data_IF_156252232927
#
_entry.id   IF_156252232927
#
_cell.length_a   1.000
_cell.length_b   1.000
_cell.length_c   1.000
_cell.angle_alpha   90.00
_cell.angle_beta   90.00
_cell.angle_gamma   90.00
#
_symmetry.space_group_name_H-M   'P 1'
#
loop_
_entity.id
_entity.type
_entity.pdbx_description
1 polymer ?
2 non-polymer ?
3 water ?
#
# COMPACT_ATOMS: atom_id res chain seq x y z
N UNK A 25 18.77 19.31 2.36
CA UNK A 25 18.23 18.63 1.14
C UNK A 25 18.60 19.37 -0.14
N UNK A 26 19.11 18.62 -1.12
CA UNK A 26 19.50 19.21 -2.40
C UNK A 26 18.26 19.48 -3.24
N UNK A 27 18.41 20.26 -4.30
CA UNK A 27 17.29 20.59 -5.16
C UNK A 27 16.72 19.34 -5.81
N UNK A 28 17.60 18.43 -6.20
CA UNK A 28 17.15 17.19 -6.84
C UNK A 28 16.31 16.37 -5.87
N UNK A 29 16.75 16.29 -4.62
CA UNK A 29 16.00 15.54 -3.60
C UNK A 29 14.67 16.21 -3.35
N UNK A 30 14.63 17.52 -3.58
CA UNK A 30 13.41 18.27 -3.38
C UNK A 30 12.46 18.07 -4.56
N UNK A 31 13.02 17.97 -5.76
CA UNK A 31 12.22 17.76 -6.95
C UNK A 31 11.75 16.31 -6.98
N UNK A 32 12.47 15.46 -6.25
CA UNK A 32 12.17 14.04 -6.18
C UNK A 32 10.93 13.77 -5.31
N UNK A 33 10.85 14.47 -4.18
CA UNK A 33 9.75 14.34 -3.25
C UNK A 33 8.50 14.97 -3.87
N UNK A 34 8.71 16.06 -4.61
CA UNK A 34 7.61 16.76 -5.24
C UNK A 34 6.97 15.95 -6.35
N UNK A 35 7.79 15.25 -7.11
CA UNK A 35 7.32 14.41 -8.20
C UNK A 35 6.55 13.25 -7.59
N UNK A 36 6.98 12.81 -6.41
CA UNK A 36 6.36 11.70 -5.69
C UNK A 36 5.06 12.12 -5.04
N UNK A 37 5.08 13.31 -4.43
CA UNK A 37 3.92 13.87 -3.76
C UNK A 37 2.84 14.25 -4.74
N UNK A 38 3.26 14.72 -5.90
CA UNK A 38 2.35 15.11 -6.96
C UNK A 38 1.67 13.84 -7.51
N UNK A 39 2.42 12.74 -7.61
CA UNK A 39 1.85 11.49 -8.11
C UNK A 39 0.88 10.89 -7.11
N UNK A 40 1.14 11.12 -5.82
CA UNK A 40 0.31 10.62 -4.73
C UNK A 40 -1.06 11.30 -4.69
N UNK A 41 -1.06 12.62 -4.61
CA UNK A 41 -2.33 13.35 -4.53
C UNK A 41 -3.18 13.18 -5.79
N UNK A 42 -2.55 12.90 -6.92
CA UNK A 42 -3.28 12.71 -8.17
C UNK A 42 -3.92 11.33 -8.28
N UNK A 43 -3.29 10.32 -7.68
CA UNK A 43 -3.78 8.95 -7.79
C UNK A 43 -4.31 8.32 -6.52
N UNK A 44 -4.31 9.08 -5.43
CA UNK A 44 -4.78 8.55 -4.15
C UNK A 44 -6.07 9.21 -3.72
N UNK A 45 -7.18 8.50 -3.92
CA UNK A 45 -8.51 8.99 -3.55
C UNK A 45 -8.73 8.67 -2.06
N UNK A 46 -8.12 9.50 -1.21
CA UNK A 46 -8.17 9.33 0.26
C UNK A 46 -9.55 9.15 0.87
N UNK A 47 -10.58 9.63 0.16
CA UNK A 47 -11.97 9.53 0.63
C UNK A 47 -12.75 8.39 -0.07
N UNK A 48 -12.10 7.67 -0.98
CA UNK A 48 -12.75 6.56 -1.69
C UNK A 48 -14.08 7.00 -2.28
N UNK A 49 -14.08 8.16 -2.92
CA UNK A 49 -15.27 8.71 -3.54
C UNK A 49 -15.70 7.96 -4.79
N UNK A 50 -14.72 7.42 -5.52
CA UNK A 50 -14.99 6.71 -6.76
C UNK A 50 -15.16 5.21 -6.56
N UNK A 51 -15.17 4.77 -5.31
CA UNK A 51 -15.34 3.36 -5.04
C UNK A 51 -16.82 3.06 -4.83
N UNK A 52 -17.46 2.56 -5.87
CA UNK A 52 -18.88 2.17 -5.82
C UNK A 52 -19.11 0.97 -6.71
N UNK A 53 -20.35 0.48 -6.73
CA UNK A 53 -20.72 -0.68 -7.55
C UNK A 53 -20.02 -1.94 -7.09
N UNK A 54 -19.57 -1.95 -5.83
CA UNK A 54 -18.86 -3.08 -5.25
C UNK A 54 -19.79 -4.08 -4.57
N UNK A 55 -19.38 -5.35 -4.58
CA UNK A 55 -20.14 -6.43 -3.98
C UNK A 55 -20.19 -6.38 -2.46
N UNK A 56 -21.30 -6.82 -1.88
CA UNK A 56 -21.47 -6.86 -0.44
C UNK A 56 -21.83 -8.28 -0.04
N UNK A 57 -21.52 -8.66 1.20
CA UNK A 57 -21.83 -10.01 1.68
C UNK A 57 -23.34 -10.20 1.85
N UNK A 58 -24.02 -10.50 0.74
CA UNK A 58 -25.46 -10.70 0.81
C UNK A 58 -25.87 -11.72 1.85
N UNK A 59 -26.59 -11.30 2.89
CA UNK A 59 -27.04 -12.20 3.95
C UNK A 59 -28.27 -13.01 3.53
N UNK A 92 -12.99 -11.98 10.50
CA UNK A 92 -13.22 -11.27 11.76
C UNK A 92 -13.12 -9.75 11.55
N UNK A 93 -13.93 -9.23 10.63
CA UNK A 93 -13.91 -7.81 10.32
C UNK A 93 -15.33 -7.23 10.22
N UNK A 94 -15.57 -6.15 10.95
CA UNK A 94 -16.87 -5.47 10.95
C UNK A 94 -16.87 -4.51 9.75
N UNK A 95 -18.01 -4.34 9.10
CA UNK A 95 -18.06 -3.46 7.95
C UNK A 95 -19.16 -2.40 8.11
N UNK A 96 -18.78 -1.12 8.04
CA UNK A 96 -19.73 -0.02 8.16
C UNK A 96 -19.82 0.75 6.86
N UNK A 97 -21.03 1.14 6.49
CA UNK A 97 -21.28 1.88 5.26
C UNK A 97 -22.15 3.10 5.50
N UNK A 98 -21.54 4.24 5.79
CA UNK A 98 -22.28 5.48 6.03
C UNK A 98 -22.85 6.05 4.74
N UNK A 99 -24.14 6.39 4.76
CA UNK A 99 -24.76 6.94 3.56
C UNK A 99 -24.73 8.45 3.63
N UNK A 100 -24.81 9.10 2.48
CA UNK A 100 -24.82 10.56 2.41
C UNK A 100 -26.03 11.06 3.16
N UNK A 101 -27.14 10.35 2.99
CA UNK A 101 -28.41 10.70 3.62
C UNK A 101 -28.31 10.63 5.14
N UNK A 102 -27.36 9.87 5.66
CA UNK A 102 -27.22 9.77 7.09
C UNK A 102 -27.51 8.36 7.58
N UNK A 103 -27.93 7.49 6.66
CA UNK A 103 -28.22 6.11 7.03
C UNK A 103 -26.91 5.37 7.23
N UNK A 104 -26.96 4.30 8.01
CA UNK A 104 -25.78 3.50 8.29
C UNK A 104 -26.03 2.01 8.18
N UNK A 105 -25.21 1.34 7.38
CA UNK A 105 -25.32 -0.10 7.21
C UNK A 105 -24.13 -0.78 7.88
N UNK A 106 -24.39 -1.60 8.89
CA UNK A 106 -23.32 -2.30 9.60
C UNK A 106 -23.39 -3.80 9.36
N UNK A 107 -22.23 -4.42 9.26
CA UNK A 107 -22.16 -5.85 9.02
C UNK A 107 -21.35 -6.54 10.09
N UNK A 108 -21.93 -7.59 10.67
CA UNK A 108 -21.26 -8.38 11.69
C UNK A 108 -21.05 -9.75 11.08
N UNK A 109 -19.77 -10.15 10.88
CA UNK A 109 -19.41 -11.44 10.30
C UNK A 109 -19.91 -12.65 11.09
N UNK A 110 -20.04 -13.81 10.43
CA UNK A 110 -20.50 -15.06 11.06
C UNK A 110 -19.48 -15.64 12.04
N UNK A 118 -17.75 -18.81 5.01
CA UNK A 118 -16.76 -17.83 5.46
C UNK A 118 -16.06 -17.09 4.31
N UNK A 119 -16.55 -17.30 3.09
CA UNK A 119 -16.00 -16.66 1.90
C UNK A 119 -16.94 -15.52 1.50
N UNK A 120 -17.71 -15.04 2.47
CA UNK A 120 -18.68 -13.98 2.22
C UNK A 120 -18.08 -12.61 1.95
N UNK A 121 -16.87 -12.38 2.46
CA UNK A 121 -16.22 -11.10 2.25
C UNK A 121 -15.21 -11.08 1.12
N UNK A 122 -14.92 -12.22 0.52
CA UNK A 122 -13.95 -12.28 -0.56
C UNK A 122 -14.35 -11.41 -1.75
N UNK A 123 -15.60 -11.54 -2.21
CA UNK A 123 -16.05 -10.73 -3.36
C UNK A 123 -15.85 -9.24 -3.12
N UNK A 124 -16.32 -8.74 -1.98
CA UNK A 124 -16.18 -7.34 -1.63
C UNK A 124 -14.72 -6.94 -1.54
N UNK A 125 -13.97 -7.71 -0.76
CA UNK A 125 -12.55 -7.47 -0.55
C UNK A 125 -11.80 -7.46 -1.88
N UNK A 126 -12.26 -8.25 -2.84
CA UNK A 126 -11.67 -8.33 -4.19
C UNK A 126 -11.96 -7.03 -4.95
N UNK A 127 -13.10 -6.38 -4.66
CA UNK A 127 -13.45 -5.13 -5.32
C UNK A 127 -12.66 -3.97 -4.74
N UNK A 128 -12.38 -4.03 -3.45
CA UNK A 128 -11.58 -3.00 -2.78
C UNK A 128 -10.15 -3.10 -3.30
N UNK A 129 -9.66 -4.32 -3.44
CA UNK A 129 -8.31 -4.55 -3.93
C UNK A 129 -8.10 -3.97 -5.31
N UNK A 130 -9.00 -4.30 -6.24
CA UNK A 130 -8.91 -3.82 -7.61
C UNK A 130 -8.93 -2.30 -7.64
N UNK A 131 -9.77 -1.69 -6.80
CA UNK A 131 -9.87 -0.24 -6.74
C UNK A 131 -8.55 0.35 -6.25
N UNK A 132 -7.98 -0.29 -5.23
CA UNK A 132 -6.74 0.14 -4.64
C UNK A 132 -5.57 -0.07 -5.58
N UNK A 133 -5.57 -1.22 -6.24
CA UNK A 133 -4.54 -1.59 -7.17
C UNK A 133 -4.49 -0.61 -8.32
N UNK A 134 -5.65 -0.21 -8.81
CA UNK A 134 -5.72 0.74 -9.90
C UNK A 134 -5.05 2.05 -9.48
N UNK A 135 -5.17 2.41 -8.21
CA UNK A 135 -4.54 3.63 -7.74
C UNK A 135 -3.02 3.52 -7.72
N UNK A 136 -2.53 2.33 -7.38
CA UNK A 136 -1.10 2.03 -7.32
C UNK A 136 -0.45 2.06 -8.71
N UNK A 137 -1.20 1.59 -9.71
CA UNK A 137 -0.69 1.56 -11.08
C UNK A 137 -0.60 2.96 -11.64
N UNK A 138 -1.62 3.76 -11.34
CA UNK A 138 -1.66 5.15 -11.80
C UNK A 138 -0.55 5.93 -11.11
N UNK A 139 -0.22 5.53 -9.90
CA UNK A 139 0.81 6.21 -9.16
C UNK A 139 2.15 6.01 -9.85
N UNK A 140 2.45 4.75 -10.13
CA UNK A 140 3.70 4.38 -10.77
C UNK A 140 3.84 4.99 -12.17
N UNK A 141 2.78 4.90 -12.99
CA UNK A 141 2.81 5.42 -14.35
C UNK A 141 2.97 6.93 -14.48
N UNK A 142 2.63 7.69 -13.44
CA UNK A 142 2.75 9.15 -13.47
C UNK A 142 4.10 9.61 -12.92
N UNK A 143 4.96 8.65 -12.57
CA UNK A 143 6.29 8.92 -12.03
C UNK A 143 7.30 8.79 -13.17
N UNK A 144 8.08 9.86 -13.38
CA UNK A 144 9.09 9.87 -14.44
C UNK A 144 10.07 8.70 -14.30
N UNK A 145 10.68 8.57 -13.14
CA UNK A 145 11.65 7.50 -12.91
C UNK A 145 11.07 6.12 -13.24
N UNK A 146 9.75 6.04 -13.30
CA UNK A 146 9.10 4.77 -13.60
C UNK A 146 8.86 4.63 -15.11
N UNK A 147 8.35 5.70 -15.71
CA UNK A 147 8.07 5.72 -17.14
C UNK A 147 9.31 5.54 -17.99
N UNK A 148 10.45 6.03 -17.50
CA UNK A 148 11.71 5.91 -18.23
C UNK A 148 12.26 4.49 -18.16
N UNK A 149 11.44 3.57 -17.66
CA UNK A 149 11.85 2.16 -17.57
C UNK A 149 11.12 1.37 -18.65
N UNK A 150 11.77 0.33 -19.19
CA UNK A 150 11.13 -0.48 -20.22
C UNK A 150 9.84 -1.13 -19.72
N UNK A 151 8.81 -1.15 -20.55
CA UNK A 151 7.51 -1.73 -20.20
C UNK A 151 7.62 -3.05 -19.42
N UNK A 152 8.54 -3.90 -19.82
CA UNK A 152 8.72 -5.19 -19.14
C UNK A 152 9.09 -5.00 -17.68
N UNK A 153 9.93 -4.00 -17.41
CA UNK A 153 10.37 -3.71 -16.05
C UNK A 153 9.28 -3.03 -15.23
N UNK A 154 8.40 -2.30 -15.91
CA UNK A 154 7.29 -1.63 -15.25
C UNK A 154 6.33 -2.67 -14.74
N UNK A 155 6.09 -3.69 -15.56
CA UNK A 155 5.20 -4.78 -15.21
C UNK A 155 5.79 -5.64 -14.08
N UNK A 156 7.06 -6.01 -14.21
CA UNK A 156 7.71 -6.83 -13.20
C UNK A 156 7.75 -6.15 -11.83
N UNK A 157 7.99 -4.84 -11.82
CA UNK A 157 8.05 -4.05 -10.59
C UNK A 157 6.66 -3.87 -9.99
N UNK A 158 5.69 -3.52 -10.82
CA UNK A 158 4.32 -3.32 -10.36
C UNK A 158 3.76 -4.57 -9.70
N UNK A 159 4.07 -5.75 -10.24
CA UNK A 159 3.56 -6.99 -9.67
C UNK A 159 4.20 -7.32 -8.32
N UNK A 160 5.44 -6.89 -8.13
CA UNK A 160 6.14 -7.16 -6.89
C UNK A 160 5.77 -6.20 -5.76
N UNK A 161 5.56 -4.93 -6.10
CA UNK A 161 5.21 -3.94 -5.10
C UNK A 161 3.69 -3.76 -4.92
N UNK A 162 2.90 -4.06 -5.94
CA UNK A 162 1.44 -3.89 -5.86
C UNK A 162 0.85 -4.02 -4.44
N UNK A 163 0.92 -5.21 -3.85
CA UNK A 163 0.38 -5.41 -2.52
C UNK A 163 1.00 -4.45 -1.47
N UNK A 164 2.32 -4.35 -1.47
CA UNK A 164 3.05 -3.50 -0.52
C UNK A 164 2.60 -2.04 -0.52
N UNK A 165 2.43 -1.47 -1.70
CA UNK A 165 1.99 -0.09 -1.85
C UNK A 165 0.56 0.07 -1.34
N UNK A 166 -0.26 -0.97 -1.50
CA UNK A 166 -1.64 -0.90 -1.02
C UNK A 166 -1.67 -0.86 0.49
N UNK A 167 -0.77 -1.62 1.11
CA UNK A 167 -0.67 -1.67 2.56
C UNK A 167 -0.16 -0.35 3.12
N UNK A 168 0.85 0.21 2.46
CA UNK A 168 1.43 1.47 2.88
C UNK A 168 0.36 2.54 2.78
N UNK A 169 -0.54 2.39 1.81
CA UNK A 169 -1.62 3.35 1.63
C UNK A 169 -2.74 3.16 2.65
N UNK A 170 -3.09 1.90 2.92
CA UNK A 170 -4.14 1.59 3.87
C UNK A 170 -3.75 2.05 5.28
N UNK A 171 -2.45 2.16 5.51
CA UNK A 171 -1.97 2.58 6.82
C UNK A 171 -2.28 4.04 7.14
N UNK A 172 -2.35 4.88 6.10
CA UNK A 172 -2.64 6.29 6.28
C UNK A 172 -4.10 6.49 6.68
N UNK A 173 -4.97 5.53 6.36
CA UNK A 173 -6.39 5.62 6.70
C UNK A 173 -6.68 4.67 7.87
N UNK A 174 -5.64 4.17 8.52
CA UNK A 174 -5.78 3.27 9.65
C UNK A 174 -5.86 4.03 10.96
N UNK A 175 -6.84 3.71 11.78
CA UNK A 175 -7.00 4.38 13.06
C UNK A 175 -6.61 3.37 14.14
N UNK A 176 -5.36 3.45 14.59
CA UNK A 176 -4.82 2.56 15.62
C UNK A 176 -5.62 2.63 16.93
N UNK A 177 -6.19 3.79 17.22
CA UNK A 177 -6.97 3.99 18.44
C UNK A 177 -8.16 3.05 18.46
N UNK A 178 -9.02 3.17 17.44
CA UNK A 178 -10.19 2.32 17.33
C UNK A 178 -9.94 1.04 16.55
N UNK A 179 -8.73 0.86 16.05
CA UNK A 179 -8.41 -0.33 15.28
C UNK A 179 -9.30 -0.51 14.07
N UNK A 180 -9.49 0.56 13.28
CA UNK A 180 -10.32 0.49 12.09
C UNK A 180 -9.74 1.28 10.91
N UNK A 181 -10.02 0.80 9.71
CA UNK A 181 -9.58 1.45 8.49
C UNK A 181 -10.72 2.34 8.00
N UNK A 182 -10.60 3.64 8.21
CA UNK A 182 -11.65 4.56 7.78
C UNK A 182 -11.44 4.93 6.32
N UNK A 183 -12.11 4.18 5.44
CA UNK A 183 -11.99 4.39 4.01
C UNK A 183 -13.16 5.20 3.44
N UNK A 184 -13.25 6.47 3.85
CA UNK A 184 -14.33 7.33 3.39
C UNK A 184 -15.64 6.92 4.02
N UNK A 185 -16.61 6.58 3.17
CA UNK A 185 -17.92 6.15 3.63
C UNK A 185 -17.87 4.75 4.26
N UNK A 186 -16.88 3.96 3.84
CA UNK A 186 -16.69 2.59 4.32
C UNK A 186 -15.82 2.55 5.58
N UNK A 187 -15.92 1.46 6.34
CA UNK A 187 -15.13 1.33 7.56
C UNK A 187 -14.90 -0.14 7.84
N UNK A 188 -13.65 -0.50 8.14
CA UNK A 188 -13.30 -1.88 8.46
C UNK A 188 -12.76 -1.99 9.87
N UNK A 189 -13.61 -2.47 10.78
CA UNK A 189 -13.24 -2.61 12.18
C UNK A 189 -12.95 -4.07 12.52
N UNK A 190 -12.24 -4.29 13.63
CA UNK A 190 -11.90 -5.65 14.08
C UNK A 190 -12.79 -6.15 15.20
N UNK A 191 -12.84 -7.46 15.36
CA UNK A 191 -13.68 -8.07 16.39
C UNK A 191 -12.84 -8.51 17.60
N UNK A 200 -4.54 -10.72 20.38
CA UNK A 200 -4.38 -10.52 18.95
C UNK A 200 -3.04 -9.83 18.70
N UNK A 201 -2.92 -9.21 17.52
CA UNK A 201 -1.70 -8.49 17.12
C UNK A 201 -0.59 -9.48 16.82
N UNK A 202 -0.89 -10.75 16.97
CA UNK A 202 0.05 -11.82 16.68
C UNK A 202 0.06 -12.02 15.18
N UNK A 203 -0.81 -11.27 14.50
CA UNK A 203 -0.91 -11.35 13.05
C UNK A 203 0.06 -10.34 12.44
N UNK A 204 1.00 -10.81 11.59
CA UNK A 204 1.99 -9.93 10.95
C UNK A 204 1.35 -8.74 10.25
N UNK A 205 0.16 -8.95 9.72
CA UNK A 205 -0.60 -7.92 9.03
C UNK A 205 -0.96 -6.78 9.99
N UNK A 206 -1.66 -7.10 11.07
CA UNK A 206 -2.06 -6.10 12.04
C UNK A 206 -0.90 -5.48 12.81
N UNK A 207 0.08 -6.30 13.16
CA UNK A 207 1.23 -5.79 13.89
C UNK A 207 1.95 -4.78 13.01
N UNK A 208 1.99 -5.04 11.71
CA UNK A 208 2.64 -4.12 10.77
C UNK A 208 1.93 -2.75 10.77
N UNK A 209 0.63 -2.76 10.61
CA UNK A 209 -0.14 -1.53 10.60
C UNK A 209 -0.04 -0.74 11.90
N UNK A 210 -0.01 -1.43 13.03
CA UNK A 210 0.10 -0.74 14.32
C UNK A 210 1.48 -0.14 14.55
N UNK A 211 2.51 -0.92 14.22
CA UNK A 211 3.88 -0.49 14.38
C UNK A 211 4.20 0.68 13.46
N UNK A 212 3.78 0.60 12.20
CA UNK A 212 4.04 1.66 11.24
C UNK A 212 3.30 2.95 11.64
N UNK A 213 2.10 2.80 12.18
CA UNK A 213 1.29 3.93 12.60
C UNK A 213 1.95 4.67 13.77
N UNK A 214 2.51 3.89 14.69
CA UNK A 214 3.17 4.41 15.88
C UNK A 214 4.32 5.35 15.52
N UNK A 215 4.96 5.11 14.37
CA UNK A 215 6.06 5.95 13.92
C UNK A 215 5.62 7.36 13.56
N UNK A 216 4.32 7.55 13.36
CA UNK A 216 3.75 8.85 12.99
C UNK A 216 4.55 9.58 11.91
N UNK A 217 4.53 9.01 10.72
CA UNK A 217 5.26 9.55 9.59
C UNK A 217 4.48 10.64 8.85
N UNK A 218 5.21 11.47 8.10
CA UNK A 218 4.60 12.54 7.31
C UNK A 218 4.21 11.93 5.97
N UNK A 219 3.45 12.68 5.19
CA UNK A 219 3.07 12.21 3.88
C UNK A 219 4.35 11.96 3.06
N UNK A 220 5.31 12.87 3.13
CA UNK A 220 6.53 12.71 2.34
C UNK A 220 7.24 11.39 2.61
N UNK A 221 7.24 10.96 3.87
CA UNK A 221 7.88 9.72 4.30
C UNK A 221 7.13 8.46 3.85
N UNK A 222 5.83 8.59 3.64
CA UNK A 222 5.05 7.46 3.15
C UNK A 222 5.26 7.25 1.65
N UNK A 223 5.21 8.33 0.85
CA UNK A 223 5.40 8.20 -0.59
C UNK A 223 6.81 7.71 -0.92
N UNK A 224 7.77 8.07 -0.07
CA UNK A 224 9.15 7.64 -0.27
C UNK A 224 9.23 6.13 0.00
N UNK A 225 8.44 5.65 0.97
CA UNK A 225 8.41 4.22 1.30
C UNK A 225 7.83 3.46 0.12
N UNK A 226 6.87 4.09 -0.55
CA UNK A 226 6.23 3.49 -1.71
C UNK A 226 7.22 3.43 -2.87
N UNK A 227 8.04 4.47 -2.99
CA UNK A 227 9.05 4.54 -4.05
C UNK A 227 10.05 3.40 -3.87
N UNK A 228 10.67 3.35 -2.70
CA UNK A 228 11.65 2.31 -2.39
C UNK A 228 11.09 0.92 -2.68
N UNK A 229 9.85 0.68 -2.22
CA UNK A 229 9.17 -0.59 -2.44
C UNK A 229 8.94 -0.89 -3.94
N UNK A 230 8.44 0.11 -4.68
CA UNK A 230 8.16 -0.02 -6.11
C UNK A 230 9.42 -0.27 -6.92
N UNK A 231 10.49 0.43 -6.57
CA UNK A 231 11.74 0.29 -7.28
C UNK A 231 12.70 -0.66 -6.59
N UNK A 232 12.26 -1.91 -6.42
CA UNK A 232 13.10 -2.93 -5.80
C UNK A 232 13.75 -3.71 -6.93
N UNK A 233 15.09 -3.68 -7.01
CA UNK A 233 15.81 -4.39 -8.06
C UNK A 233 15.77 -5.91 -7.93
N UNK A 234 15.45 -6.38 -6.73
CA UNK A 234 15.39 -7.82 -6.45
C UNK A 234 14.04 -8.47 -6.71
N UNK A 235 13.20 -7.81 -7.52
CA UNK A 235 11.89 -8.35 -7.86
C UNK A 235 12.12 -9.40 -8.95
N UNK A 236 11.56 -10.61 -8.78
CA UNK A 236 11.73 -11.66 -9.78
C UNK A 236 11.15 -11.30 -11.15
N UNK A 237 12.03 -10.88 -12.07
CA UNK A 237 11.61 -10.51 -13.42
C UNK A 237 12.21 -9.21 -13.93
N UNK A 238 12.82 -8.44 -13.05
CA UNK A 238 13.41 -7.16 -13.42
C UNK A 238 14.62 -7.37 -14.33
N UNK A 239 14.73 -6.53 -15.36
CA UNK A 239 15.83 -6.61 -16.31
C UNK A 239 16.89 -5.54 -16.00
N UNK A 240 16.44 -4.30 -15.91
CA UNK A 240 17.31 -3.16 -15.60
C UNK A 240 17.51 -3.06 -14.10
N UNK A 241 17.83 -4.18 -13.47
CA UNK A 241 18.04 -4.23 -12.02
C UNK A 241 19.17 -3.31 -11.56
N UNK A 242 20.00 -2.88 -12.50
CA UNK A 242 21.11 -1.99 -12.18
C UNK A 242 20.53 -0.58 -12.04
N UNK A 243 19.68 -0.20 -12.98
CA UNK A 243 19.04 1.12 -12.98
C UNK A 243 18.08 1.23 -11.79
N UNK A 244 17.24 0.21 -11.62
CA UNK A 244 16.28 0.19 -10.53
C UNK A 244 17.01 0.27 -9.19
N UNK A 245 18.19 -0.33 -9.12
CA UNK A 245 18.96 -0.34 -7.90
C UNK A 245 19.50 1.06 -7.57
N UNK A 246 19.96 1.79 -8.59
CA UNK A 246 20.47 3.12 -8.35
C UNK A 246 19.36 4.07 -7.94
N UNK A 247 18.19 3.85 -8.50
CA UNK A 247 17.00 4.66 -8.20
C UNK A 247 16.56 4.44 -6.76
N UNK A 248 16.45 3.17 -6.39
CA UNK A 248 16.04 2.82 -5.03
C UNK A 248 16.96 3.45 -4.02
N UNK A 249 18.24 3.55 -4.34
CA UNK A 249 19.22 4.15 -3.43
C UNK A 249 19.01 5.67 -3.34
N UNK A 250 18.73 6.32 -4.46
CA UNK A 250 18.49 7.76 -4.44
C UNK A 250 17.25 8.07 -3.60
N UNK A 251 16.27 7.16 -3.62
CA UNK A 251 15.04 7.32 -2.84
C UNK A 251 15.31 7.12 -1.34
N UNK A 252 16.12 6.11 -1.02
CA UNK A 252 16.49 5.83 0.38
C UNK A 252 17.27 7.00 0.96
N UNK A 253 18.22 7.52 0.19
CA UNK A 253 19.04 8.64 0.60
C UNK A 253 18.18 9.88 0.86
N UNK A 254 17.26 10.18 -0.06
CA UNK A 254 16.38 11.33 0.07
C UNK A 254 15.57 11.20 1.38
N UNK A 255 15.08 10.00 1.66
CA UNK A 255 14.31 9.77 2.88
C UNK A 255 15.19 10.01 4.10
N UNK A 256 16.41 9.50 4.05
CA UNK A 256 17.33 9.65 5.16
C UNK A 256 17.67 11.11 5.38
N UNK A 257 17.90 11.84 4.30
CA UNK A 257 18.24 13.26 4.38
C UNK A 257 17.05 14.05 4.88
N UNK A 258 15.87 13.75 4.35
CA UNK A 258 14.64 14.41 4.74
C UNK A 258 14.40 14.27 6.24
N UNK A 259 14.68 13.08 6.78
CA UNK A 259 14.50 12.81 8.21
C UNK A 259 15.48 13.55 9.10
N UNK A 260 16.75 13.58 8.70
CA UNK A 260 17.77 14.25 9.47
C UNK A 260 17.66 15.77 9.37
N UNK A 261 16.83 16.24 8.45
CA UNK A 261 16.65 17.68 8.26
C UNK A 261 15.31 18.22 8.77
N UNK A 262 14.38 17.32 9.09
CA UNK A 262 13.06 17.72 9.56
C UNK A 262 12.62 17.11 10.88
N UNK A 263 13.34 16.09 11.34
CA UNK A 263 12.98 15.41 12.58
C UNK A 263 14.18 15.21 13.53
N UNK A 264 14.61 16.28 14.22
CA UNK A 264 15.74 16.26 15.15
C UNK A 264 15.44 15.71 16.54
N UNK A 265 14.14 15.55 16.85
CA UNK A 265 13.70 15.03 18.15
C UNK A 265 14.34 13.67 18.49
N UNK A 266 14.79 13.51 19.74
CA UNK A 266 15.43 12.27 20.20
C UNK A 266 14.56 11.04 19.97
N UNK A 267 13.26 11.26 19.81
CA UNK A 267 12.32 10.16 19.59
C UNK A 267 12.41 9.67 18.15
N UNK A 268 12.84 10.55 17.25
CA UNK A 268 12.97 10.24 15.83
C UNK A 268 14.38 9.76 15.48
N UNK A 269 15.10 9.31 16.50
CA UNK A 269 16.44 8.80 16.30
C UNK A 269 16.28 7.40 15.74
N UNK A 270 17.06 7.10 14.71
CA UNK A 270 17.02 5.79 14.07
C UNK A 270 15.71 5.60 13.31
N UNK A 271 14.98 6.70 13.08
CA UNK A 271 13.71 6.59 12.35
C UNK A 271 13.93 5.96 10.96
N UNK A 272 14.89 6.49 10.20
CA UNK A 272 15.20 5.97 8.87
C UNK A 272 15.44 4.46 8.88
N UNK A 273 16.22 3.97 9.83
CA UNK A 273 16.48 2.55 9.92
C UNK A 273 15.22 1.77 10.35
N UNK A 274 14.34 2.39 11.14
CA UNK A 274 13.10 1.71 11.55
C UNK A 274 12.18 1.54 10.35
N UNK A 275 12.21 2.54 9.46
CA UNK A 275 11.40 2.49 8.24
C UNK A 275 11.91 1.41 7.30
N UNK A 276 13.23 1.31 7.18
CA UNK A 276 13.83 0.31 6.30
C UNK A 276 13.56 -1.11 6.80
N UNK A 277 13.43 -1.27 8.12
CA UNK A 277 13.16 -2.60 8.69
C UNK A 277 11.69 -2.96 8.39
N UNK A 278 10.78 -1.98 8.52
CA UNK A 278 9.35 -2.19 8.23
C UNK A 278 9.15 -2.62 6.77
N UNK A 279 9.92 -2.02 5.85
CA UNK A 279 9.79 -2.38 4.43
C UNK A 279 10.25 -3.82 4.21
N UNK A 280 11.24 -4.26 4.99
CA UNK A 280 11.74 -5.63 4.89
C UNK A 280 10.67 -6.57 5.43
N UNK A 281 9.93 -6.09 6.45
CA UNK A 281 8.85 -6.84 7.06
C UNK A 281 7.73 -6.94 6.06
N UNK A 282 7.46 -5.81 5.40
CA UNK A 282 6.40 -5.77 4.41
C UNK A 282 6.70 -6.73 3.27
N UNK A 283 7.98 -6.82 2.90
CA UNK A 283 8.43 -7.71 1.81
C UNK A 283 8.17 -9.15 2.21
N UNK A 284 8.33 -9.43 3.50
CA UNK A 284 8.13 -10.74 4.08
C UNK A 284 6.63 -11.03 4.13
N UNK A 285 5.85 -10.07 4.63
CA UNK A 285 4.40 -10.22 4.72
C UNK A 285 3.81 -10.38 3.31
N UNK A 286 4.33 -9.61 2.37
CA UNK A 286 3.87 -9.66 0.97
C UNK A 286 4.08 -11.05 0.36
N UNK A 287 5.31 -11.57 0.49
CA UNK A 287 5.64 -12.89 -0.05
C UNK A 287 4.83 -13.98 0.65
N UNK A 288 4.39 -13.70 1.88
CA UNK A 288 3.63 -14.66 2.66
C UNK A 288 2.17 -14.63 2.24
N UNK A 289 1.70 -13.43 1.92
CA UNK A 289 0.33 -13.22 1.49
C UNK A 289 0.03 -13.89 0.17
N UNK A 290 0.90 -13.67 -0.82
CA UNK A 290 0.78 -14.25 -2.15
C UNK A 290 0.46 -15.74 -2.07
N UNK A 291 1.27 -16.48 -1.31
CA UNK A 291 1.08 -17.91 -1.16
C UNK A 291 -0.30 -18.24 -0.62
N UNK A 292 -0.68 -17.53 0.44
CA UNK A 292 -1.97 -17.73 1.07
C UNK A 292 -3.14 -17.40 0.14
N UNK A 293 -2.98 -16.33 -0.64
CA UNK A 293 -4.03 -15.91 -1.59
C UNK A 293 -4.18 -16.94 -2.70
N UNK A 294 -3.06 -17.51 -3.14
CA UNK A 294 -3.11 -18.52 -4.21
C UNK A 294 -3.73 -19.81 -3.68
N UNK A 295 -3.62 -20.04 -2.38
CA UNK A 295 -4.21 -21.23 -1.78
C UNK A 295 -5.73 -21.09 -1.77
N UNK A 296 -6.21 -19.86 -1.59
CA UNK A 296 -7.65 -19.60 -1.59
C UNK A 296 -8.20 -19.66 -3.01
N UNK A 297 -7.47 -19.06 -3.95
CA UNK A 297 -7.85 -19.03 -5.37
C UNK A 297 -7.88 -20.45 -5.91
N UNK A 298 -7.19 -21.35 -5.22
CA UNK A 298 -7.12 -22.75 -5.62
C UNK A 298 -8.39 -23.48 -5.19
N UNK A 299 -9.01 -23.01 -4.11
CA UNK A 299 -10.24 -23.60 -3.60
C UNK A 299 -11.48 -22.83 -4.06
N UNK A 300 -11.52 -21.55 -3.74
CA UNK A 300 -12.66 -20.72 -4.11
C UNK A 300 -12.20 -19.51 -4.95
N UNK A 301 -12.22 -19.64 -6.30
CA UNK A 301 -11.81 -18.54 -7.18
C UNK A 301 -12.60 -17.26 -6.88
N UNK A 302 -11.88 -16.15 -6.75
CA UNK A 302 -12.47 -14.85 -6.43
C UNK A 302 -11.71 -13.73 -7.15
N UNK A 303 -10.43 -13.99 -7.44
CA UNK A 303 -9.57 -13.01 -8.10
C UNK A 303 -10.19 -12.40 -9.35
N UNK A 304 -10.11 -11.08 -9.44
CA UNK A 304 -10.63 -10.36 -10.58
C UNK A 304 -9.56 -10.41 -11.67
N UNK A 305 -9.91 -10.02 -12.90
CA UNK A 305 -8.95 -10.03 -14.00
C UNK A 305 -7.65 -9.29 -13.64
N UNK A 306 -7.78 -8.15 -12.97
CA UNK A 306 -6.63 -7.35 -12.57
C UNK A 306 -5.80 -8.06 -11.51
N UNK A 307 -6.48 -8.70 -10.55
CA UNK A 307 -5.78 -9.44 -9.51
C UNK A 307 -5.08 -10.65 -10.10
N UNK A 308 -5.54 -11.10 -11.27
CA UNK A 308 -4.94 -12.26 -11.93
C UNK A 308 -3.69 -11.84 -12.70
N UNK A 309 -3.74 -10.63 -13.26
CA UNK A 309 -2.61 -10.10 -14.01
C UNK A 309 -1.43 -9.84 -13.07
N UNK A 310 -1.75 -9.50 -11.82
CA UNK A 310 -0.74 -9.23 -10.79
C UNK A 310 -0.19 -10.48 -10.10
N UNK A 311 -1.08 -11.39 -9.68
CA UNK A 311 -0.64 -12.59 -8.99
C UNK A 311 -0.40 -13.76 -9.96
N UNK A 312 -0.49 -13.48 -11.26
CA UNK A 312 -0.28 -14.51 -12.26
C UNK A 312 -1.21 -15.70 -12.10
N UNK A 313 -2.48 -15.53 -12.48
CA UNK A 313 -3.47 -16.59 -12.36
C UNK A 313 -4.26 -16.73 -13.66
X LIG B 1 -7.67 -11.20 5.51
X LIG B 1 -8.83 -10.48 5.95
X LIG B 1 -9.96 -10.23 5.12
X LIG B 1 -9.94 -10.71 3.80
X LIG B 1 -8.72 -11.97 1.87
X LIG B 1 -7.53 -12.68 1.46
X LIG B 1 -6.42 -12.96 2.23
X LIG B 1 -6.43 -12.47 3.62
X LIG B 1 -7.65 -11.70 4.14
X LIG B 1 -8.82 -11.43 3.27
X LIG B 1 -9.59 -11.92 0.78
X LIG B 1 -8.91 -12.63 -0.38
X LIG B 1 -9.73 -13.82 -0.88
X LIG B 1 -5.21 -13.74 1.70
X LIG B 1 -8.82 -10.62 8.45
X LIG B 1 -8.92 -9.63 9.60
X LIG B 1 -8.43 -8.34 9.56
X LIG B 1 -7.70 -7.64 8.47
X LIG B 1 -7.73 -6.33 8.32
X LIG B 1 -7.89 -5.47 7.06
X LIG B 1 -7.08 -5.89 5.80
X LIG B 1 -7.22 -4.93 4.58
X LIG B 1 -6.43 -5.34 3.32
X LIG B 1 -7.24 -6.17 2.30
X LIG B 1 -6.34 -6.75 1.18
X LIG B 1 -6.79 -8.21 0.77
X LIG B 1 -6.43 -8.70 -0.67
X LIG B 1 -6.91 -10.11 -0.99
X LIG B 1 -8.18 -10.38 -1.23
X LIG B 1 -9.64 -10.19 10.81
X LIG B 1 -9.42 -5.36 6.79
X LIG B 1 -6.84 -3.47 4.93
X LIG B 1 -8.42 -5.38 1.71
X LIG B 1 -6.22 -9.14 1.85
X LIG B 1 -5.25 -5.10 -0.38
X LIG B 1 -5.51 -4.22 -1.51
X LIG B 1 -4.57 -8.22 -2.16
X LIG B 1 -11.13 -9.49 5.57
X LIG B 1 -8.88 -9.97 7.26
X LIG B 1 -6.64 -11.40 6.36
X LIG B 1 -5.43 -12.69 4.40
X LIG B 1 -7.62 -13.08 0.13
X LIG B 1 -10.74 -11.42 0.61
X LIG B 1 -8.69 -11.70 -1.49
X LIG B 1 -4.96 -8.64 -0.82
X LIG B 1 -6.39 -5.78 0.01
X LIG B 1 -4.18 -5.24 0.13
X LIG B 1 -5.23 -6.10 3.64
X LIG B 1 -5.71 -5.97 6.22
X LIG B 1 -8.69 -11.84 8.62
X LIG B 1 -11.07 -10.41 3.06
#
# INVERSE_FOLDING_TARGET
MKKGHHHHHHGSERTGTQPLGVQGLTEEQRMMIRELMDAQMKTFDTTFSHFKNFRLPGVLSSGCELPESLQAPSREEAAKWSQVRKDLCSLKVSLQLRGEDGSVWNYKPPADSGGKEIFSLLPHMADMSTYMFKGIISFAKVISYFRDLPIEDQISLLKGAAFELCQLRFNTVFNAETGTWECGRLSYCLEDTAGGFQQLLLEPMLKFHYMLKKLQLHEEEYVLMQAISLFSPDRPGVLQHRVVDQLQEQFAITLKSYIECNRPQPAHRFLFLKIMAMLTELRSINAQHTQRLLRIQDIHPFATPLMQELFGI
RFP C1 C2 C3 C4 C5 C6 C7 C8 C9 C10 C11 C12 C13 C14 C15 C16 C17 C18 C19 C20 C21 C22 C23 C24 C25 C26 C27 C28 C29 C30 C31 C32 C33 C34 C35 C36 C37 C43 N1 O1 O2 O3 O4 O5 O6 O7 O8 O9 O10 O11 O12
#
